data_IF_731890908319
#
_entry.id   IF_731890908319
#
_cell.length_a   1.000
_cell.length_b   1.000
_cell.length_c   1.000
_cell.angle_alpha   90.00
_cell.angle_beta   90.00
_cell.angle_gamma   90.00
#
_symmetry.space_group_name_H-M   'P 1'
#
loop_
_entity.id
_entity.type
_entity.pdbx_description
1 polymer ?
#
# COMPACT_ATOMS: atom_id res chain seq x y z
N UNK A 1 -24.69 12.11 4.15
CA UNK A 1 -25.07 11.98 2.51
C UNK A 1 -26.26 11.77 2.15
N UNK A 2 -26.87 11.05 2.96
CA UNK A 2 -28.35 10.42 2.11
C UNK A 2 -29.32 11.87 1.67
N UNK A 3 -29.34 12.77 2.02
CA UNK A 3 -29.81 13.77 1.65
C UNK A 3 -29.54 14.35 -0.22
N UNK A 4 -28.40 13.62 -0.61
CA UNK A 4 -28.12 14.01 -1.54
C UNK A 4 -29.04 13.08 -2.84
N UNK A 5 -30.01 13.76 -3.78
CA UNK A 5 -31.06 13.14 -3.92
C UNK A 5 -30.03 12.82 -5.32
N UNK A 6 -29.44 13.37 -6.00
CA UNK A 6 -28.40 12.93 -7.57
C UNK A 6 -27.83 12.13 -6.86
N UNK A 7 -28.04 10.67 -7.93
CA UNK A 7 -26.79 9.41 -7.46
C UNK A 7 -25.31 9.62 -7.71
N UNK A 8 -25.31 10.65 -8.86
CA UNK A 8 -23.97 10.72 -9.56
C UNK A 8 -23.26 12.03 -8.49
N UNK A 9 -23.43 13.19 -7.89
CA UNK A 9 -23.29 13.93 -7.04
C UNK A 9 -22.93 12.93 -5.60
N UNK A 10 -24.12 11.94 -5.60
CA UNK A 10 -23.44 11.41 -4.36
C UNK A 10 -22.52 10.60 -4.41
N UNK A 11 -22.35 9.74 -5.22
CA UNK A 11 -21.49 8.55 -5.36
C UNK A 11 -19.83 9.33 -5.88
N UNK A 12 -19.57 10.79 -6.03
CA UNK A 12 -18.64 11.73 -6.10
C UNK A 12 -18.15 11.94 -5.14
N UNK A 13 -19.03 12.50 -3.72
CA UNK A 13 -18.98 12.76 -2.65
C UNK A 13 -18.54 11.81 -1.87
N UNK A 14 -19.51 10.88 -1.97
CA UNK A 14 -18.59 9.71 -0.96
C UNK A 14 -16.84 9.49 -1.13
N UNK A 15 -16.89 9.03 -2.88
CA UNK A 15 -15.69 8.69 -2.93
C UNK A 15 -14.36 9.54 -2.26
N UNK A 16 -14.97 10.96 -2.95
CA UNK A 16 -13.98 12.08 -2.16
C UNK A 16 -13.79 12.00 -0.59
N UNK A 17 -15.02 11.57 -0.06
CA UNK A 17 -14.54 11.78 1.35
C UNK A 17 -13.90 10.16 1.85
N UNK A 18 -13.84 9.12 1.09
CA UNK A 18 -12.88 7.97 1.38
C UNK A 18 -11.34 8.40 1.03
N UNK A 19 -11.46 9.09 0.17
CA UNK A 19 -10.13 9.36 -0.51
C UNK A 19 -9.33 10.16 0.44
N UNK A 20 -10.29 11.30 1.02
CA UNK A 20 -9.81 11.89 2.26
C UNK A 20 -9.34 11.11 3.62
N UNK A 21 -10.28 10.65 3.71
CA UNK A 21 -10.17 9.90 5.41
C UNK A 21 -9.01 8.86 5.33
N UNK A 22 -8.69 8.15 3.96
CA UNK A 22 -7.65 7.35 3.51
C UNK A 22 -6.30 8.02 3.42
N UNK A 23 -6.44 9.20 3.10
CA UNK A 23 -5.01 10.06 2.81
C UNK A 23 -4.50 10.39 3.82
N UNK A 24 -5.31 11.01 5.35
CA UNK A 24 -5.45 11.36 6.26
C UNK A 24 -4.35 10.23 7.20
N UNK A 25 -4.92 8.77 7.40
CA UNK A 25 -4.39 8.00 7.94
C UNK A 25 -3.50 7.23 6.98
N UNK A 26 -3.19 6.84 6.04
CA UNK A 26 -1.98 6.61 5.40
C UNK A 26 -0.63 7.68 5.48
N UNK A 27 -0.97 9.12 5.54
CA UNK A 27 -0.31 9.93 5.50
C UNK A 27 0.48 10.31 6.83
N UNK A 28 -0.25 10.66 8.02
CA UNK A 28 -0.11 10.18 9.64
C UNK A 28 1.16 9.24 9.64
N UNK A 29 0.60 7.79 9.44
CA UNK A 29 2.02 7.30 9.04
C UNK A 29 2.99 6.82 8.15
N UNK A 30 3.11 7.81 7.34
CA UNK A 30 3.91 7.36 6.18
C UNK A 30 4.78 8.70 6.19
N UNK A 31 4.53 9.65 7.01
CA UNK A 31 5.29 10.85 6.81
C UNK A 31 5.49 11.07 8.27
N UNK A 32 4.98 10.47 9.54
CA UNK A 32 5.00 10.43 10.96
C UNK A 32 4.18 12.03 11.15
N UNK A 33 3.36 11.90 10.41
CA UNK A 33 1.81 13.21 11.22
C UNK A 33 1.06 12.91 11.77
N UNK A 34 0.54 12.72 13.09
CA UNK A 34 -0.81 13.37 13.61
C UNK A 34 -1.89 12.80 12.94
N UNK A 35 -2.65 12.24 12.87
CA UNK A 35 -4.15 11.88 12.15
C UNK A 35 -4.54 12.93 12.31
N UNK A 36 -5.60 13.74 11.31
CA UNK A 36 -6.41 14.83 11.89
C UNK A 36 -7.98 13.77 11.76
N UNK A 37 -7.80 12.81 11.64
CA UNK A 37 -9.70 12.39 11.72
C UNK A 37 -9.57 10.87 12.75
N UNK A 38 -10.47 10.72 13.75
CA UNK A 38 -10.73 9.34 14.67
C UNK A 38 -11.51 8.41 13.86
N UNK A 39 -11.58 7.72 14.64
CA UNK A 39 -12.65 6.14 13.81
C UNK A 39 -14.04 6.96 14.13
N UNK A 40 -14.28 7.63 15.22
CA UNK A 40 -15.65 7.83 15.39
C UNK A 40 -16.15 9.16 14.67
N UNK A 41 -15.48 9.76 13.74
CA UNK A 41 -15.81 11.25 13.08
C UNK A 41 -16.41 10.65 11.57
N UNK A 42 -16.49 9.79 11.71
CA UNK A 42 -17.76 9.02 10.39
C UNK A 42 -18.30 7.29 10.14
N UNK A 43 -19.24 7.86 10.05
CA UNK A 43 -19.98 6.24 10.11
C UNK A 43 -19.84 5.76 8.60
N UNK A 44 -19.18 4.42 9.05
CA UNK A 44 -19.46 3.53 7.98
C UNK A 44 -19.92 2.45 7.99
N UNK A 45 -21.29 2.43 8.62
CA UNK A 45 -22.86 1.69 8.13
C UNK A 45 -23.31 1.99 7.01
N UNK A 46 -23.50 3.85 6.68
CA UNK A 46 -23.85 4.36 5.27
C UNK A 46 -23.93 3.17 4.45
N UNK A 47 -22.63 2.76 4.34
CA UNK A 47 -22.79 1.67 2.86
C UNK A 47 -22.65 0.24 3.20
N UNK A 48 -22.80 -0.09 4.33
CA UNK A 48 -23.43 -1.79 5.15
C UNK A 48 -25.07 -2.06 4.84
N UNK A 49 -25.71 -0.94 4.98
CA UNK A 49 -27.24 -1.51 4.82
C UNK A 49 -27.33 -1.57 3.12
N UNK A 50 -28.17 -2.70 3.17
CA UNK A 50 -28.17 -4.18 2.12
C UNK A 50 -29.06 -3.12 0.83
N UNK A 51 -28.85 -3.75 -0.12
CA UNK A 51 -29.04 -2.85 -1.54
C UNK A 51 -30.75 -2.42 -1.18
N UNK A 52 -30.20 -1.39 -2.29
CA UNK A 52 -32.28 -0.14 -2.69
C UNK A 52 -32.15 -1.29 -3.32
N UNK A 53 -34.02 -1.31 -2.98
CA UNK A 53 -34.75 -1.67 -3.31
C UNK A 53 -34.81 -2.02 -4.80
N UNK A 54 -35.24 -3.32 -5.34
CA UNK A 54 -35.33 -3.18 -7.23
C UNK A 54 -36.22 -2.18 -8.12
N UNK A 55 -37.26 -1.18 -7.22
CA UNK A 55 -38.25 -0.67 -7.79
C UNK A 55 -37.68 0.69 -8.36
N UNK A 56 -36.71 0.81 -8.66
CA UNK A 56 -36.25 2.40 -9.47
C UNK A 56 -35.30 2.54 -10.26
N UNK A 57 -35.05 1.11 -10.98
CA UNK A 57 -34.24 1.35 -12.65
C UNK A 57 -35.11 1.11 -13.73
N UNK A 58 -35.82 1.60 -14.24
CA UNK A 58 -35.98 2.08 -15.83
C UNK A 58 -35.46 2.97 -16.52
N UNK A 59 -35.08 2.33 -17.08
CA UNK A 59 -34.25 3.13 -18.74
C UNK A 59 -33.55 4.52 -18.89
N UNK A 60 -32.38 4.43 -18.53
CA UNK A 60 -31.17 5.10 -19.66
C UNK A 60 -29.62 4.97 -19.14
N UNK A 61 -29.30 4.81 -20.11
CA UNK A 61 -27.86 5.20 -20.48
C UNK A 61 -26.73 3.46 -20.12
N UNK A 62 -26.19 3.65 -21.81
CA UNK A 62 -25.39 2.02 -21.24
C UNK A 62 -23.63 2.43 -21.46
N UNK A 63 -23.28 3.46 -20.08
CA UNK A 63 -22.44 3.56 -19.64
C UNK A 63 -22.72 3.73 -17.92
N UNK A 64 -21.92 2.77 -17.37
CA UNK A 64 -21.62 2.70 -16.27
C UNK A 64 -21.46 3.49 -14.94
N UNK A 65 -22.39 3.87 -14.60
CA UNK A 65 -22.25 5.13 -13.53
C UNK A 65 -20.86 5.17 -12.76
N UNK A 66 -20.00 5.90 -12.20
CA UNK A 66 -19.13 6.18 -11.54
C UNK A 66 -19.26 5.44 -10.06
N UNK A 67 -20.12 5.31 -9.56
CA UNK A 67 -20.77 4.37 -8.31
C UNK A 67 -20.35 2.56 -9.22
N UNK A 68 -21.75 2.70 -10.06
CA UNK A 68 -21.27 0.95 -10.64
C UNK A 68 -19.42 0.61 -10.53
N UNK A 69 -18.81 2.10 -11.57
CA UNK A 69 -17.30 1.53 -12.30
C UNK A 69 -16.38 1.61 -10.53
N UNK A 70 -16.79 1.90 -9.63
CA UNK A 70 -16.02 1.67 -8.45
C UNK A 70 -16.42 0.81 -7.84
N UNK A 71 -18.31 0.52 -7.71
CA UNK A 71 -18.86 -0.73 -7.03
C UNK A 71 -17.94 -1.90 -8.29
N UNK A 72 -17.85 -1.63 -8.98
CA UNK A 72 -16.99 -3.20 -9.93
C UNK A 72 -15.67 -3.81 -9.55
N UNK A 73 -15.20 -2.72 -8.56
CA UNK A 73 -13.59 -2.98 -8.70
C UNK A 73 -13.20 -4.23 -8.24
N UNK A 74 -13.90 -5.05 -7.78
CA UNK A 74 -13.27 -6.67 -7.88
C UNK A 74 -14.61 -7.49 -8.24
N UNK A 75 -14.35 -6.96 -9.51
CA UNK A 75 -15.08 -8.76 -10.16
C UNK A 75 -13.58 -10.06 -10.64
N UNK A 76 -13.70 -11.30 -9.40
CA UNK A 76 -12.93 -12.42 -9.81
C UNK A 76 -14.16 -13.52 -9.24
N UNK A 77 -14.82 -13.84 -10.42
CA UNK A 77 -15.39 -15.18 -10.87
C UNK A 77 -14.92 -15.95 -11.33
N UNK A 78 -14.43 -17.20 -11.34
CA UNK A 78 -13.54 -18.36 -11.89
C UNK A 78 -15.18 -19.30 -12.83
N UNK A 79 -14.96 -19.09 -14.10
CA UNK A 79 -16.40 -18.89 -14.49
C UNK A 79 -16.35 -20.18 -14.36
N UNK A 80 -17.76 -20.01 -14.45
CA UNK A 80 -18.98 -20.90 -14.99
C UNK A 80 -20.38 -19.75 -15.75
N UNK A 81 -20.29 -19.92 -17.07
CA UNK A 81 -21.48 -19.78 -17.80
C UNK A 81 -22.60 -19.18 -17.64
N UNK A 82 -23.00 -18.33 -18.54
CA UNK A 82 -23.98 -17.05 -18.34
C UNK A 82 -25.25 -17.21 -18.48
N UNK A 83 -26.25 -17.40 -17.29
CA UNK A 83 -27.29 -17.43 -17.52
C UNK A 83 -28.02 -16.85 -15.95
N UNK A 84 -28.35 -15.60 -15.67
CA UNK A 84 -29.35 -15.05 -15.00
C UNK A 84 -28.91 -13.94 -14.28
N UNK A 85 -29.89 -13.15 -14.29
CA UNK A 85 -29.32 -11.18 -14.26
C UNK A 85 -29.56 -10.98 -12.43
N UNK A 86 -29.11 -11.79 -11.63
CA UNK A 86 -29.28 -11.54 -10.38
C UNK A 86 -28.11 -11.07 -9.99
N UNK A 87 -27.05 -9.85 -9.95
CA UNK A 87 -25.89 -9.51 -9.66
C UNK A 87 -25.95 -9.84 -8.51
N UNK A 88 -23.98 -9.97 -7.88
CA UNK A 88 -24.38 -9.86 -6.15
C UNK A 88 -23.55 -8.96 -5.95
N UNK A 89 -23.79 -8.08 -5.00
CA UNK A 89 -23.74 -6.57 -4.66
C UNK A 89 -22.24 -6.94 -3.10
N UNK A 90 -22.02 -8.19 -2.97
CA UNK A 90 -21.39 -8.54 -2.14
C UNK A 90 -19.35 -8.38 -2.64
N UNK A 91 -19.14 -7.93 -3.73
CA UNK A 91 -17.45 -8.12 -4.09
C UNK A 91 -17.21 -6.72 -3.83
N UNK A 92 -17.67 -5.70 -4.16
CA UNK A 92 -17.69 -4.25 -4.37
C UNK A 92 -17.60 -3.67 -3.04
N UNK A 93 -18.16 -4.28 -1.65
CA UNK A 93 -17.94 -4.15 -0.41
C UNK A 93 -16.74 -4.37 0.37
N UNK A 94 -15.77 -5.32 -0.57
CA UNK A 94 -15.22 -5.76 -0.08
C UNK A 94 -13.20 -4.39 -0.04
N UNK A 95 -14.09 -3.87 -0.54
CA UNK A 95 -12.46 -2.82 -1.03
C UNK A 95 -12.55 -1.71 -0.20
N UNK A 96 -13.88 -1.25 -0.10
CA UNK A 96 -13.73 0.20 1.04
C UNK A 96 -13.56 -0.33 2.42
N UNK A 97 -14.22 -1.72 2.78
CA UNK A 97 -13.99 -2.65 3.87
C UNK A 97 -12.91 -2.55 4.39
N UNK A 98 -11.64 -2.79 3.23
CA UNK A 98 -10.90 -3.53 3.77
C UNK A 98 -9.75 -2.05 3.81
N UNK A 99 -9.87 -1.22 2.84
CA UNK A 99 -9.20 -0.34 2.90
C UNK A 99 -9.34 0.50 3.89
N UNK A 100 -10.87 0.85 4.78
CA UNK A 100 -11.15 0.97 5.80
C UNK A 100 -10.34 0.59 6.91
N UNK A 101 -10.49 -0.95 7.41
CA UNK A 101 -9.57 -1.75 7.71
C UNK A 101 -8.65 -1.31 8.27
N UNK A 102 -7.56 -1.21 6.82
CA UNK A 102 -6.00 -0.72 7.32
C UNK A 102 -5.94 0.64 7.60
N UNK A 103 -6.81 1.38 7.08
CA UNK A 103 -6.73 2.99 7.42
C UNK A 103 -6.79 2.81 9.32
N UNK A 104 -7.55 1.87 9.64
CA UNK A 104 -7.63 2.03 11.10
C UNK A 104 -6.26 1.31 11.62
N UNK A 105 -5.65 0.51 10.84
CA UNK A 105 -4.37 0.08 11.76
C UNK A 105 -3.28 1.22 11.26
N UNK A 106 -3.68 1.76 10.25
CA UNK A 106 -2.70 3.05 10.06
C UNK A 106 -2.30 4.05 10.99
N UNK A 107 -3.36 4.37 11.26
CA UNK A 107 -4.02 5.72 12.84
C UNK A 107 -3.16 5.11 13.56
N UNK A 108 -3.76 3.59 13.97
CA UNK A 108 -3.06 3.22 15.51
C UNK A 108 -1.29 3.19 15.43
N UNK A 109 -0.96 2.75 14.16
CA UNK A 109 0.60 3.02 13.97
C UNK A 109 1.15 4.29 14.45
N UNK A 110 0.60 5.04 13.39
CA UNK A 110 0.97 6.62 13.65
C UNK A 110 0.75 7.05 15.03
N UNK A 111 -0.72 6.50 15.65
CA UNK A 111 -0.60 7.18 17.41
C UNK A 111 0.37 6.53 18.19
N UNK A 112 1.16 5.18 17.99
CA UNK A 112 1.78 4.81 19.11
C UNK A 112 3.48 4.67 18.33
N UNK A 113 3.75 4.55 17.49
CA UNK A 113 4.89 4.76 17.02
C UNK A 113 5.86 5.95 16.96
N UNK A 114 4.82 7.29 16.59
CA UNK A 114 5.27 8.54 16.01
C UNK A 114 5.22 9.61 17.40
N UNK A 115 5.41 8.54 18.76
CA UNK A 115 5.11 9.52 20.09
C UNK A 115 6.77 10.01 20.03
N UNK A 116 7.02 10.87 20.96
CA UNK A 116 8.15 11.88 21.41
C UNK A 116 8.56 10.58 22.48
N UNK A 117 7.34 9.61 23.80
CA UNK A 117 7.68 8.65 24.30
C UNK A 117 8.21 7.45 23.20
N UNK A 118 8.05 7.14 22.36
CA UNK A 118 8.60 6.11 21.71
C UNK A 118 9.90 6.08 20.85
N UNK A 119 9.82 7.19 20.84
CA UNK A 119 11.05 7.89 20.66
C UNK A 119 12.53 7.65 21.22
N UNK A 120 11.97 8.16 22.45
CA UNK A 120 12.52 8.08 24.09
C UNK A 120 12.99 6.96 24.29
N UNK A 121 11.96 6.29 24.77
CA UNK A 121 12.13 4.33 25.29
C UNK A 121 12.12 3.17 24.66
N UNK A 122 11.71 3.57 23.42
CA UNK A 122 11.56 2.68 22.69
C UNK A 122 9.95 2.25 22.77
N UNK A 123 10.08 1.55 21.49
CA UNK A 123 8.30 0.74 21.06
C UNK A 123 7.98 -0.28 22.03
N UNK A 124 6.89 0.17 23.25
CA UNK A 124 6.05 -1.14 23.89
C UNK A 124 6.01 -2.97 23.43
N UNK A 125 6.70 -3.62 23.85
CA UNK A 125 6.52 -4.68 23.03
C UNK A 125 5.05 -5.58 22.92
N UNK A 126 4.06 -4.92 23.74
CA UNK A 126 2.36 -5.12 23.55
C UNK A 126 1.78 -4.49 22.65
N UNK A 127 2.16 -3.64 22.11
CA UNK A 127 1.84 -2.80 21.10
C UNK A 127 2.16 -2.77 19.74
N UNK A 128 3.71 -3.66 19.78
CA UNK A 128 3.92 -4.55 18.52
C UNK A 128 3.38 -6.06 18.31
N UNK A 129 2.78 -6.47 19.45
CA UNK A 129 2.15 -7.60 19.27
C UNK A 129 1.07 -7.57 19.14
N UNK A 130 0.33 -6.42 19.05
CA UNK A 130 -0.54 -5.83 18.56
C UNK A 130 -1.05 -5.55 17.25
N UNK A 131 -0.23 -4.26 17.03
CA UNK A 131 0.03 -4.25 15.46
C UNK A 131 0.09 -5.16 14.49
N UNK A 132 1.11 -5.89 14.73
CA UNK A 132 1.41 -7.72 13.98
C UNK A 132 -0.10 -8.60 13.85
N UNK A 133 -1.31 -8.41 15.02
CA UNK A 133 -2.31 -9.44 15.17
C UNK A 133 -3.09 -8.76 14.02
N UNK A 134 -3.06 -7.14 14.19
CA UNK A 134 -4.16 -6.38 13.23
C UNK A 134 -4.03 -6.90 12.00
N UNK A 135 -2.38 -6.80 11.52
CA UNK A 135 -2.29 -6.85 10.42
C UNK A 135 -2.21 -8.05 9.84
N UNK A 136 -1.85 -9.51 10.56
CA UNK A 136 -2.34 -10.52 10.08
C UNK A 136 -3.79 -11.16 9.83
N UNK A 137 -4.77 -10.60 10.94
CA UNK A 137 -6.27 -10.37 10.32
C UNK A 137 -6.60 -9.84 9.54
N UNK A 138 -5.94 -8.65 9.02
CA UNK A 138 -6.27 -7.86 8.07
C UNK A 138 -6.11 -8.34 6.60
N UNK A 139 -4.74 -9.31 6.74
CA UNK A 139 -4.39 -10.37 5.58
C UNK A 139 -5.01 -11.25 5.64
N UNK A 140 -5.47 -12.04 6.10
CA UNK A 140 -6.53 -13.26 6.42
C UNK A 140 -8.09 -12.81 5.72
N UNK A 141 -8.40 -11.80 6.43
CA UNK A 141 -9.67 -11.42 6.11
C UNK A 141 -9.97 -10.82 4.44
N UNK A 142 -8.74 -10.24 4.00
CA UNK A 142 -8.52 -8.88 3.19
C UNK A 142 -7.83 -9.13 1.64
N UNK A 143 -6.68 -9.91 1.99
CA UNK A 143 -5.51 -9.71 0.86
C UNK A 143 -6.22 -10.39 -0.19
N UNK A 144 -6.90 -11.55 0.20
CA UNK A 144 -6.89 -12.49 -0.80
C UNK A 144 -7.90 -12.09 -1.98
N UNK A 145 -8.91 -11.47 -1.48
CA UNK A 145 -10.18 -10.43 -2.42
C UNK A 145 -9.74 -9.15 -2.81
N UNK A 146 -8.40 -8.35 -2.53
CA UNK A 146 -7.86 -7.28 -2.77
C UNK A 146 -6.38 -7.40 -3.26
N UNK A 147 -5.77 -8.14 -3.12
CA UNK A 147 -4.64 -7.89 -3.46
C UNK A 147 -4.27 -8.69 -4.43
N UNK A 148 -3.18 -8.95 -5.36
CA UNK A 148 -2.27 -9.55 -6.55
C UNK A 148 -2.56 -10.93 -5.85
N UNK A 149 -3.20 -12.10 -6.50
CA UNK A 149 -3.21 -12.99 -6.54
C UNK A 149 -1.43 -13.98 -7.04
N UNK A 150 -1.22 -14.46 -6.29
CA UNK A 150 -0.34 -15.38 -6.91
C UNK A 150 -0.12 -16.11 -8.45
N UNK A 151 -1.27 -16.61 -8.82
CA UNK A 151 -1.47 -17.40 -9.74
C UNK A 151 -1.92 -16.34 -11.15
N UNK A 152 -1.26 -15.54 -11.41
CA UNK A 152 -1.10 -14.57 -12.79
C UNK A 152 -1.75 -15.28 -13.66
N UNK A 153 -2.91 -15.59 -14.20
CA UNK A 153 -3.07 -16.30 -15.28
C UNK A 153 -4.53 -15.45 -15.92
N UNK A 154 -5.43 -14.67 -15.18
CA UNK A 154 -6.40 -13.95 -15.59
C UNK A 154 -6.07 -12.46 -16.95
N UNK A 155 -7.63 -12.47 -17.51
CA UNK A 155 -6.80 -10.83 -18.22
C UNK A 155 -8.34 -9.64 -17.26
N UNK A 156 -7.08 -9.55 -16.95
CA UNK A 156 -7.40 -8.09 -16.21
C UNK A 156 -8.01 -6.74 -16.36
N UNK A 157 -8.78 -6.03 -16.28
CA UNK A 157 -9.13 -4.67 -16.57
C UNK A 157 -8.00 -3.85 -15.45
N UNK A 158 -7.69 -2.43 -16.29
CA UNK A 158 -6.76 -1.64 -15.91
C UNK A 158 -7.08 -1.32 -14.50
N UNK A 159 -8.80 -1.23 -14.23
CA UNK A 159 -8.65 -0.40 -12.64
C UNK A 159 -8.42 -1.86 -11.92
N UNK A 160 -9.00 -2.15 -12.00
CA UNK A 160 -9.00 -3.91 -10.91
C UNK A 160 -7.43 -4.35 -10.49
N UNK A 161 -6.82 -4.12 -11.72
CA UNK A 161 -5.20 -4.42 -11.37
C UNK A 161 -4.29 -2.91 -10.88
N UNK A 162 -4.52 -2.15 -10.93
CA UNK A 162 -4.24 -0.81 -9.93
C UNK A 162 -4.54 -1.09 -8.48
N UNK A 163 -5.77 -0.79 -8.48
CA UNK A 163 -6.34 -1.43 -7.03
C UNK A 163 -5.87 -2.18 -6.46
N UNK A 164 -5.74 -3.54 -6.89
CA UNK A 164 -5.12 -4.74 -6.42
C UNK A 164 -3.64 -4.27 -6.09
N UNK A 165 -2.95 -3.76 -7.17
CA UNK A 165 -1.50 -3.55 -6.63
C UNK A 165 -1.37 -2.59 -5.47
N UNK A 166 -2.43 -1.52 -5.36
CA UNK A 166 -2.61 -0.18 -4.53
C UNK A 166 -2.72 -1.05 -3.14
N UNK A 167 -3.66 -1.79 -3.04
CA UNK A 167 -3.93 -2.84 -1.86
C UNK A 167 -3.21 -3.47 -1.69
N UNK A 168 -2.32 -4.30 -2.46
CA UNK A 168 -1.34 -5.21 -1.58
C UNK A 168 -0.08 -4.27 -1.63
N UNK A 169 0.14 -3.44 -2.16
CA UNK A 169 1.77 -2.67 -1.51
C UNK A 169 1.29 -1.71 -0.43
N UNK A 170 0.11 -1.32 0.06
CA UNK A 170 -0.54 -0.59 1.14
C UNK A 170 -0.30 -1.51 2.55
N UNK A 171 -0.46 -2.79 2.08
CA UNK A 171 -0.92 -3.53 3.17
C UNK A 171 0.89 -4.08 3.82
N UNK A 172 1.22 -4.54 2.17
CA UNK A 172 2.74 -4.43 2.90
C UNK A 172 3.69 -3.52 3.22
N UNK A 173 4.09 -2.20 3.05
CA UNK A 173 4.25 -1.31 3.30
C UNK A 173 4.61 -0.89 4.88
N UNK A 174 3.09 -1.27 5.68
CA UNK A 174 3.15 -1.24 7.32
C UNK A 174 3.83 -2.19 7.85
N UNK A 175 4.26 -3.63 7.20
CA UNK A 175 5.31 -4.07 8.08
C UNK A 175 6.92 -3.98 7.67
N UNK A 176 7.08 -2.87 6.69
CA UNK A 176 8.73 -2.06 6.49
C UNK A 176 8.67 -1.01 7.74
N UNK A 177 7.31 -0.42 7.59
CA UNK A 177 6.86 0.94 8.42
C UNK A 177 7.05 0.41 10.11
N UNK A 178 7.10 -0.78 10.77
CA UNK A 178 7.17 -1.35 11.85
C UNK A 178 8.87 -1.57 11.94
N UNK A 179 9.15 -2.36 10.84
CA UNK A 179 10.43 -2.59 11.04
C UNK A 179 11.62 -1.63 11.38
N UNK A 180 11.10 -0.59 10.25
CA UNK A 180 12.01 1.03 10.32
C UNK A 180 11.77 1.39 11.88
N UNK A 181 10.31 1.36 12.56
CA UNK A 181 10.35 1.97 13.81
C UNK A 181 10.51 1.54 14.87
N UNK A 182 11.38 -0.42 14.76
CA UNK A 182 11.58 -0.78 15.47
C UNK A 182 13.00 -1.01 15.55
N UNK A 183 13.73 -0.10 13.93
CA UNK A 183 15.06 -0.22 13.96
C UNK A 183 15.89 0.89 14.54
N UNK A 184 14.85 1.96 14.37
CA UNK A 184 15.24 3.41 15.10
C UNK A 184 15.44 2.99 16.26
N UNK A 185 13.78 3.05 16.83
CA UNK A 185 13.72 2.62 18.44
C UNK A 185 14.17 1.98 19.40
N UNK A 186 14.12 0.63 18.62
CA UNK A 186 13.85 -0.43 19.63
C UNK A 186 12.80 -0.95 20.33
N UNK A 187 12.86 -1.65 21.29
CA UNK A 187 12.19 -1.96 21.75
C UNK A 187 12.17 -2.02 23.54
N UNK A 188 10.98 -1.23 24.21
CA UNK A 188 10.92 -0.11 25.28
C UNK A 188 11.65 -1.28 26.20
N UNK A 189 11.54 -2.75 26.43
CA UNK A 189 11.82 -3.61 27.84
C UNK A 189 13.10 -3.75 27.21
N UNK A 190 13.96 -3.98 26.20
CA UNK A 190 15.00 -4.12 25.60
C UNK A 190 15.68 -2.87 26.28
N UNK A 191 15.48 -2.26 25.63
CA UNK A 191 15.93 -0.37 26.17
C UNK A 191 16.49 -0.31 27.85
N UNK A 192 14.77 -0.51 28.35
CA UNK A 192 15.27 -0.79 29.96
C UNK A 192 16.37 -1.20 30.57
N UNK A 193 16.48 -2.56 29.95
CA UNK A 193 17.30 -3.22 30.42
C UNK A 193 18.81 -3.02 30.08
N UNK A 194 19.20 -2.69 29.06
CA UNK A 194 20.39 -1.98 28.98
C UNK A 194 20.52 -0.51 29.48
N UNK A 195 19.48 0.30 29.88
CA UNK A 195 19.81 1.22 30.69
C UNK A 195 19.98 0.62 32.16
N UNK A 196 19.73 0.06 32.87
CA UNK A 196 20.22 -0.14 33.99
C UNK A 196 21.23 -1.32 34.29
N UNK A 197 21.97 -1.21 33.49
CA UNK A 197 23.56 -1.74 33.44
C UNK A 197 23.41 -3.41 33.59
N UNK A 198 22.49 -4.31 33.32
CA UNK A 198 22.16 -5.56 33.41
C UNK A 198 22.80 -6.01 31.93
N UNK A 199 23.13 -7.27 32.15
CA UNK A 199 23.03 -8.01 30.27
C UNK A 199 21.80 -7.96 30.03
N UNK A 200 21.76 -7.35 28.45
CA UNK A 200 20.09 -7.68 27.50
C UNK A 200 19.70 -9.59 27.72
N UNK A 201 20.93 -10.23 27.63
CA UNK A 201 20.58 -11.44 27.64
C UNK A 201 19.91 -12.52 29.05
N UNK A 202 19.94 -11.57 29.64
CA UNK A 202 19.44 -12.16 31.02
C UNK A 202 18.39 -11.61 31.51
N UNK A 203 17.30 -10.93 30.43
CA UNK A 203 16.18 -10.65 30.81
C UNK A 203 14.68 -11.59 30.41
N UNK A 204 14.18 -12.01 31.19
CA UNK A 204 13.05 -13.37 30.79
C UNK A 204 12.73 -13.02 29.76
N UNK A 205 12.36 -12.01 29.05
CA UNK A 205 11.72 -11.88 27.64
C UNK A 205 12.63 -11.44 26.48
N UNK A 206 13.77 -11.76 26.55
CA UNK A 206 14.93 -11.71 25.53
C UNK A 206 14.60 -12.84 24.49
N UNK A 207 14.50 -13.72 24.92
CA UNK A 207 13.79 -14.43 23.53
C UNK A 207 12.80 -14.46 22.65
N UNK A 208 11.82 -13.78 23.47
CA UNK A 208 10.30 -13.61 23.38
C UNK A 208 10.25 -12.01 22.22
N UNK A 209 11.39 -11.24 23.06
CA UNK A 209 11.77 -9.77 21.57
C UNK A 209 12.37 -10.29 20.67
N UNK A 210 13.46 -10.92 20.58
CA UNK A 210 14.10 -11.58 19.24
C UNK A 210 13.23 -12.56 18.18
N UNK A 211 12.73 -13.15 18.99
CA UNK A 211 11.35 -13.60 18.10
C UNK A 211 10.46 -12.50 17.66
N UNK A 212 9.85 -11.70 18.19
CA UNK A 212 9.40 -10.75 17.50
C UNK A 212 10.12 -9.90 16.37
N UNK A 213 11.10 -9.50 16.59
CA UNK A 213 11.92 -9.08 15.91
C UNK A 213 12.84 -9.68 14.78
N UNK A 214 12.25 -11.07 14.77
CA UNK A 214 12.50 -11.63 13.84
C UNK A 214 11.64 -12.12 12.63
N UNK A 215 10.44 -12.18 13.31
CA UNK A 215 8.80 -12.22 12.48
C UNK A 215 9.01 -10.85 11.77
N UNK A 216 9.04 -9.65 12.62
CA UNK A 216 8.95 -7.82 11.99
C UNK A 216 9.67 -7.94 10.79
N UNK A 217 10.85 -8.94 10.44
CA UNK A 217 12.23 -8.72 9.92
C UNK A 217 11.62 -9.64 8.66
N UNK A 218 11.28 -10.63 8.93
CA UNK A 218 10.28 -11.72 7.85
C UNK A 218 9.43 -11.33 6.92
N UNK A 219 8.74 -10.78 7.50
CA UNK A 219 6.93 -10.09 7.21
C UNK A 219 7.39 -8.69 6.70
N UNK A 220 8.92 -7.34 6.60
CA UNK A 220 8.95 -6.88 5.98
C UNK A 220 9.90 -6.48 4.85
N UNK A 221 10.55 -8.06 4.75
CA UNK A 221 11.70 -8.39 4.04
C UNK A 221 10.41 -8.97 2.90
N UNK A 222 9.20 -9.87 3.16
CA UNK A 222 8.88 -10.22 2.29
C UNK A 222 7.40 -9.46 2.06
N UNK A 223 7.33 -8.50 2.36
CA UNK A 223 6.64 -6.81 1.98
C UNK A 223 7.65 -6.25 0.64
N UNK A 224 8.60 -5.71 1.23
CA UNK A 224 9.81 -5.21 0.25
C UNK A 224 9.91 -6.07 -0.94
N UNK A 225 10.09 -7.62 -1.31
CA UNK A 225 10.12 -8.46 -2.56
C UNK A 225 8.72 -8.08 -3.04
N UNK A 226 7.49 -7.71 -2.37
CA UNK A 226 6.34 -7.95 -2.76
C UNK A 226 6.23 -6.96 -4.04
N UNK A 227 6.26 -5.50 -3.07
CA UNK A 227 6.00 -4.56 -3.96
C UNK A 227 7.21 -4.46 -5.40
N UNK A 228 8.54 -4.97 -4.85
CA UNK A 228 9.88 -5.26 -5.87
C UNK A 228 9.02 -5.54 -7.14
N UNK A 229 8.28 -6.75 -7.03
CA UNK A 229 7.59 -7.49 -7.85
C UNK A 229 6.72 -7.15 -8.24
N UNK A 230 5.77 -5.93 -7.68
CA UNK A 230 4.81 -5.72 -8.56
C UNK A 230 4.95 -4.22 -9.67
N UNK A 231 6.21 -3.49 -9.02
CA UNK A 231 6.93 -2.55 -9.50
C UNK A 231 7.33 -3.26 -11.33
N UNK A 232 7.79 -4.65 -10.96
CA UNK A 232 8.56 -5.05 -12.58
C UNK A 232 7.35 -5.38 -13.33
N UNK A 233 5.89 -5.13 -12.97
CA UNK A 233 4.81 -5.87 -13.62
C UNK A 233 4.31 -5.66 -15.01
N UNK A 234 4.36 -5.82 -16.03
CA UNK A 234 4.87 -5.58 -17.55
C UNK A 234 3.19 -4.36 -17.45
N UNK A 235 2.24 -4.56 -16.36
CA UNK A 235 1.10 -3.29 -16.45
C UNK A 235 1.75 -2.37 -16.02
N UNK A 236 2.21 -2.37 -14.46
CA UNK A 236 2.76 -1.01 -14.72
C UNK A 236 3.94 -0.41 -15.68
N UNK A 237 5.04 -0.90 -16.26
CA UNK A 237 5.82 -0.57 -17.56
C UNK A 237 5.23 0.14 -18.64
N UNK A 238 4.26 -0.82 -19.28
CA UNK A 238 3.74 -1.17 -20.74
C UNK A 238 2.58 0.36 -21.13
N UNK A 239 1.85 0.62 -20.28
CA UNK A 239 0.77 1.73 -19.97
C UNK A 239 1.62 3.17 -19.94
N UNK A 240 2.42 3.11 -18.98
CA UNK A 240 3.13 4.65 -18.72
C UNK A 240 3.54 5.65 -20.27
N UNK A 241 3.53 5.17 -21.03
CA UNK A 241 4.22 5.72 -22.63
C UNK A 241 3.10 6.39 -22.91
N UNK A 242 1.57 6.81 -22.51
CA UNK A 242 0.66 7.51 -23.00
C UNK A 242 -0.21 8.36 -21.87
N UNK A 243 0.66 8.39 -20.76
CA UNK A 243 0.19 9.42 -19.01
C UNK A 243 1.02 10.76 -18.95
N UNK A 244 1.29 11.51 -20.17
CA UNK A 244 2.49 12.31 -19.66
C UNK A 244 1.89 14.33 -19.46
N UNK A 245 0.66 14.38 -19.44
CA UNK A 245 0.18 15.76 -19.53
C UNK A 245 -0.50 16.29 -17.81
N UNK A 246 -0.82 14.88 -16.99
CA UNK A 246 -1.78 15.34 -15.94
C UNK A 246 -1.21 14.90 -14.84
N UNK A 247 -0.03 14.11 -14.60
CA UNK A 247 0.72 13.87 -13.36
C UNK A 247 0.46 15.20 -12.47
N UNK A 248 1.05 16.42 -12.95
CA UNK A 248 1.89 17.44 -12.51
C UNK A 248 0.76 18.38 -11.97
N UNK A 249 -0.56 18.13 -11.95
CA UNK A 249 -1.65 18.72 -11.44
C UNK A 249 -1.80 17.90 -9.49
N UNK A 250 -1.79 16.63 -9.63
CA UNK A 250 -1.61 15.63 -8.06
C UNK A 250 -0.61 16.18 -7.08
N UNK A 251 0.29 16.69 -7.98
CA UNK A 251 1.40 17.19 -6.68
C UNK A 251 1.54 18.84 -6.13
N UNK A 252 0.03 19.23 -6.55
CA UNK A 252 0.14 20.46 -5.97
C UNK A 252 -1.08 20.09 -4.94
N UNK A 253 -1.68 18.84 -4.68
CA UNK A 253 -2.73 18.55 -3.39
C UNK A 253 -2.25 17.68 -2.69
N UNK A 254 -1.22 17.15 -3.21
CA UNK A 254 -0.37 16.17 -1.91
C UNK A 254 0.87 16.93 -0.64
N UNK A 255 1.59 18.25 -1.52
CA UNK A 255 2.19 19.33 -1.29
C UNK A 255 1.63 20.15 -0.57
N UNK A 256 1.05 20.77 1.08
CA UNK A 256 0.47 21.73 1.55
C UNK A 256 -0.02 23.07 0.90
N UNK A 257 -1.36 22.32 -0.44
CA UNK A 257 -2.46 23.28 0.00
C UNK A 257 -3.57 22.74 0.40
N UNK A 258 -3.96 22.27 1.05
CA UNK A 258 -5.79 21.87 1.41
C UNK A 258 -6.06 23.11 2.27
N UNK A 259 -5.97 23.96 3.06
CA UNK A 259 -6.05 25.28 3.74
C UNK A 259 -6.57 26.18 3.66
N UNK A 260 -6.78 25.96 1.93
CA UNK A 260 -6.70 27.33 1.20
C UNK A 260 -7.96 27.51 0.42
N UNK A 261 -9.02 27.65 0.26
CA UNK A 261 -10.31 28.40 -1.00
C UNK A 261 -11.29 26.57 -1.21
N UNK A 262 -11.93 26.27 -0.03
CA UNK A 262 -12.75 25.30 -0.35
C UNK A 262 -14.32 26.67 -0.34
N UNK A 263 -13.95 27.20 -1.30
CA UNK A 263 -14.78 28.42 -1.12
C UNK A 263 -15.63 28.73 -3.44
N UNK A 264 -16.99 27.73 -3.44
CA UNK A 264 -17.77 28.22 -4.41
C UNK A 264 -17.58 27.31 -5.87
N UNK A 265 -16.56 26.43 -6.04
CA UNK A 265 -16.77 26.13 -7.37
C UNK A 265 -16.23 24.54 -7.71
N UNK A 266 -16.10 23.63 -6.88
CA UNK A 266 -15.10 22.62 -7.25
C UNK A 266 -15.31 21.09 -7.65
N UNK A 267 -16.83 21.07 -7.40
CA UNK A 267 -17.62 19.55 -7.76
C UNK A 267 -17.35 19.39 -8.98
N UNK A 268 -17.51 20.11 -9.87
CA UNK A 268 -17.82 19.72 -11.46
C UNK A 268 -16.10 19.31 -12.43
N UNK A 269 -14.91 19.92 -11.86
CA UNK A 269 -13.57 20.17 -12.31
C UNK A 269 -12.91 19.11 -11.32
N UNK A 270 -13.17 18.64 -9.56
CA UNK A 270 -13.04 16.93 -9.15
C UNK A 270 -13.22 16.40 -9.94
N UNK A 271 -14.57 16.12 -10.25
CA UNK A 271 -15.04 14.63 -11.35
C UNK A 271 -13.96 14.77 -12.17
N UNK A 272 -13.69 15.51 -13.18
CA UNK A 272 -12.99 14.99 -14.47
C UNK A 272 -11.38 15.08 -14.29
N UNK A 273 -10.99 15.47 -12.99
CA UNK A 273 -9.79 15.44 -12.35
C UNK A 273 -9.39 14.17 -11.97
N UNK A 274 -10.45 13.07 -11.02
CA UNK A 274 -9.76 12.14 -10.53
C UNK A 274 -10.26 11.05 -11.72
N UNK A 275 -11.22 11.04 -12.65
CA UNK A 275 -11.23 10.33 -13.49
C UNK A 275 -10.39 9.88 -14.81
N UNK A 276 -9.87 11.21 -14.87
CA UNK A 276 -8.80 11.27 -16.12
C UNK A 276 -6.95 10.72 -15.14
N UNK A 277 -6.97 10.65 -13.78
CA UNK A 277 -5.61 10.66 -13.37
C UNK A 277 -6.07 9.24 -12.60
N UNK A 278 -7.00 8.54 -12.55
CA UNK A 278 -6.90 7.17 -12.03
C UNK A 278 -5.41 5.82 -12.48
N UNK A 279 -4.73 6.62 -13.56
CA UNK A 279 -3.77 6.26 -14.20
C UNK A 279 -2.20 6.30 -13.49
N UNK A 280 -2.15 4.95 -12.55
CA UNK A 280 -1.19 5.11 -11.74
C UNK A 280 -0.75 5.93 -11.01
N UNK A 281 -1.22 6.23 -9.54
CA UNK A 281 -0.95 7.08 -8.49
C UNK A 281 0.34 6.89 -8.15
N UNK A 282 0.75 7.68 -8.21
CA UNK A 282 2.56 7.78 -7.58
C UNK A 282 2.24 7.69 -6.23
N UNK A 283 0.74 8.94 -5.78
CA UNK A 283 0.50 9.07 -4.59
C UNK A 283 0.42 7.55 -3.34
N UNK A 284 -0.04 6.26 -4.27
CA UNK A 284 -0.23 4.70 -3.63
C UNK A 284 1.28 4.24 -3.89
N UNK A 285 1.78 3.71 -4.83
CA UNK A 285 2.91 2.93 -5.13
C UNK A 285 4.58 3.89 -4.87
N UNK A 286 4.33 5.07 -4.76
CA UNK A 286 5.85 6.25 -4.85
C UNK A 286 6.29 5.67 -3.56
N UNK A 287 5.89 6.03 -2.02
CA UNK A 287 6.03 6.13 -1.18
C UNK A 287 6.79 4.41 -0.47
N UNK A 288 5.57 3.51 -1.10
CA UNK A 288 6.10 2.38 -0.99
C UNK A 288 7.18 1.92 -1.83
N UNK A 289 7.70 1.95 -2.77
CA UNK A 289 8.41 2.12 -3.53
C UNK A 289 9.96 2.18 -2.73
N UNK A 290 9.91 3.53 -2.42
CA UNK A 290 10.98 4.29 -1.82
C UNK A 290 11.41 3.56 -0.58
N UNK A 291 10.20 3.26 0.12
CA UNK A 291 10.64 2.15 1.49
C UNK A 291 10.89 1.33 1.22
N UNK A 292 10.36 0.19 0.32
CA UNK A 292 10.90 -1.05 0.12
C UNK A 292 12.20 -1.11 -0.82
N UNK A 293 12.59 -0.44 -1.56
CA UNK A 293 14.02 0.15 -2.29
C UNK A 293 15.29 0.04 -1.37
N UNK A 294 14.44 1.29 -0.59
CA UNK A 294 15.30 1.66 0.85
C UNK A 294 15.79 0.59 1.99
N UNK A 295 14.68 -0.50 2.20
CA UNK A 295 14.43 -1.85 2.35
C UNK A 295 15.67 -2.80 2.15
N UNK A 296 15.47 -3.06 1.08
CA UNK A 296 16.26 -4.06 -0.23
C UNK A 296 17.44 -3.27 -0.33
N UNK A 297 18.10 -2.21 0.27
CA UNK A 297 19.56 -1.79 -0.53
C UNK A 297 20.46 -1.60 0.86
N UNK A 298 19.55 -1.18 1.97
CA UNK A 298 20.35 -1.74 3.23
C UNK A 298 20.58 -3.45 3.45
N UNK A 299 19.66 -4.09 2.84
CA UNK A 299 19.95 -5.52 3.31
C UNK A 299 21.03 -5.89 1.90
N UNK A 300 21.45 -5.05 1.26
CA UNK A 300 22.84 -5.92 0.19
C UNK A 300 21.60 -6.94 -0.58
N UNK A 301 20.19 -6.59 -1.24
CA UNK A 301 19.48 -7.66 -1.80
C UNK A 301 19.47 -6.89 -3.72
N UNK A 302 19.73 -8.02 -4.06
CA UNK A 302 19.70 -7.30 -5.83
C UNK A 302 17.84 -6.93 -6.02
N UNK A 303 17.20 -7.48 -5.77
CA UNK A 303 15.51 -7.34 -6.20
C UNK A 303 15.56 -5.52 -5.90
N UNK A 304 16.40 -4.81 -5.01
CA UNK A 304 16.51 -3.44 -5.27
C UNK A 304 16.54 -2.63 -6.39
N UNK A 305 17.18 -3.49 -7.39
CA UNK A 305 17.12 -3.00 -8.59
C UNK A 305 15.57 -2.80 -9.43
N UNK A 306 14.53 -3.67 -8.83
CA UNK A 306 13.32 -3.24 -9.56
C UNK A 306 12.44 -1.77 -9.00
N UNK A 307 13.13 -1.53 -7.77
CA UNK A 307 12.51 -0.19 -7.17
C UNK A 307 13.34 1.11 -7.80
N UNK A 308 14.40 1.10 -8.32
CA UNK A 308 15.38 2.04 -8.80
C UNK A 308 14.68 1.97 -9.99
N UNK A 309 14.73 1.14 -10.81
CA UNK A 309 14.10 0.97 -12.03
C UNK A 309 12.34 1.77 -12.08
N UNK A 310 11.69 1.81 -10.93
CA UNK A 310 10.14 2.13 -11.05
C UNK A 310 10.47 3.54 -10.56
N UNK A 311 10.82 3.84 -9.79
CA UNK A 311 11.52 5.20 -9.37
C UNK A 311 11.89 6.16 -10.31
N UNK A 312 12.93 5.82 -11.72
CA UNK A 312 13.39 6.18 -12.37
C UNK A 312 12.11 6.27 -13.77
N UNK A 313 11.33 5.31 -13.70
CA UNK A 313 9.60 5.75 -15.01
C UNK A 313 9.13 6.72 -14.18
N UNK A 314 8.90 6.78 -12.87
CA UNK A 314 7.97 7.64 -12.16
C UNK A 314 8.93 9.47 -11.88
N UNK A 315 10.15 9.63 -12.71
CA UNK A 315 11.27 10.61 -12.54
C UNK A 315 10.41 11.23 -13.51
N UNK A 316 10.03 10.92 -14.82
CA UNK A 316 9.62 11.84 -15.79
C UNK A 316 8.48 12.64 -15.22
N UNK A 317 7.45 11.92 -14.65
CA UNK A 317 6.50 12.94 -13.73
C UNK A 317 6.67 13.45 -12.30
N UNK A 318 8.22 12.85 -11.45
CA UNK A 318 8.45 13.35 -10.16
C UNK A 318 9.95 13.67 -10.08
N UNK A 319 10.40 14.55 -10.47
CA UNK A 319 11.88 14.83 -10.46
C UNK A 319 12.58 14.07 -9.39
N UNK A 320 11.78 14.17 -7.56
CA UNK A 320 12.58 13.98 -6.56
C UNK A 320 12.65 12.55 -7.02
N UNK A 321 11.54 11.59 -7.74
CA UNK A 321 12.42 10.45 -8.11
C UNK A 321 13.54 9.78 -8.43
N UNK A 322 14.17 10.50 -9.18
CA UNK A 322 15.50 10.46 -9.82
C UNK A 322 16.26 9.82 -8.75
N UNK A 323 16.39 10.96 -7.56
CA UNK A 323 17.36 11.74 -6.70
C UNK A 323 17.21 10.69 -5.37
N UNK A 324 16.27 10.05 -5.20
CA UNK A 324 15.68 9.01 -4.49
C UNK A 324 15.96 7.57 -5.07
N UNK A 325 16.09 7.41 -5.79
CA UNK A 325 16.64 6.01 -7.12
C UNK A 325 18.17 5.94 -6.73
N UNK A 326 19.31 7.58 -7.15
CA UNK A 326 20.48 7.30 -7.29
C UNK A 326 20.95 7.35 -5.60
N UNK A 327 19.78 7.78 -4.73
CA UNK A 327 20.18 7.45 -3.03
C UNK A 327 20.33 6.18 -2.63
N UNK A 328 19.19 5.51 -3.06
CA UNK A 328 19.28 4.17 -2.97
C UNK A 328 20.34 3.33 -3.41
N UNK A 329 20.42 3.71 -4.55
CA UNK A 329 21.54 2.49 -5.17
C UNK A 329 23.02 3.05 -4.62
N UNK A 330 23.04 4.03 -4.06
CA UNK A 330 24.15 4.45 -3.08
C UNK A 330 24.20 2.85 -2.09
N UNK A 331 22.77 3.58 -0.96
CA UNK A 331 23.45 2.64 -0.16
C UNK A 331 23.12 1.29 -0.73
N UNK A 332 22.64 0.91 -1.08
CA UNK A 332 22.70 -0.23 -1.54
C UNK A 332 24.78 -0.92 -1.93
N UNK A 333 24.73 -0.10 -2.69
CA UNK A 333 26.49 -0.15 -3.10
C UNK A 333 27.29 -0.26 -1.81
N UNK A 334 26.85 0.24 -0.86
CA UNK A 334 27.60 0.81 0.60
C UNK A 334 27.45 -1.22 1.52
N UNK A 335 26.06 -1.45 1.34
CA UNK A 335 25.58 -2.25 2.09
C UNK A 335 26.33 -3.98 1.23
N UNK A 336 26.50 -3.97 0.43
CA UNK A 336 26.98 -4.83 -0.38
C UNK A 336 28.87 -4.71 -0.37
N UNK A 337 29.06 -3.61 0.16
CA UNK A 337 30.88 -3.34 0.20
C UNK A 337 30.66 -3.63 1.89
N UNK A 338 29.81 -4.45 2.63
CA UNK A 338 29.88 -4.52 3.57
C UNK A 338 29.56 -3.67 4.79
N UNK A 339 29.21 -1.99 4.14
CA UNK A 339 28.65 -1.25 5.12
C UNK A 339 27.38 -1.26 5.56
N UNK A 340 26.67 -1.59 6.30
CA UNK A 340 25.29 -1.85 6.45
C UNK A 340 25.13 -0.81 8.45
N UNK A 341 23.98 0.04 8.05
CA UNK A 341 23.44 0.78 9.05
C UNK A 341 22.74 0.59 9.51
N UNK A 342 22.49 -0.92 10.17
CA UNK A 342 20.91 -1.08 11.12
C UNK A 342 21.60 -1.18 12.55
N UNK A 343 20.85 -0.49 13.36
CA UNK A 343 20.01 0.01 14.46
C UNK A 343 19.81 -1.41 15.34
N UNK A 344 18.56 -1.31 15.76
CA UNK A 344 18.55 -2.47 16.83
C UNK A 344 17.82 -4.01 15.88
N UNK A 345 17.35 -3.74 14.81
CA UNK A 345 17.36 -5.05 14.00
C UNK A 345 18.74 -5.76 13.65
N UNK A 346 19.77 -5.24 13.73
CA UNK A 346 20.77 -5.65 13.58
C UNK A 346 20.94 -7.10 13.97
N UNK A 347 20.40 -7.71 14.89
CA UNK A 347 20.85 -9.10 15.85
C UNK A 347 19.99 -10.41 14.75
N UNK A 348 18.89 -9.88 14.28
CA UNK A 348 17.80 -10.45 13.42
C UNK A 348 18.48 -10.52 12.03
N UNK A 349 19.33 -10.29 11.65
CA UNK A 349 19.55 -9.89 9.85
C UNK A 349 20.86 -10.40 9.48
N UNK A 350 20.49 -11.87 9.15
CA UNK A 350 21.51 -12.31 8.47
C UNK A 350 22.44 -11.45 7.00
N UNK A 351 22.89 -11.22 7.70
CA UNK A 351 24.47 -10.34 6.82
C UNK A 351 24.88 -11.41 5.27
N UNK A 352 24.47 -10.42 4.21
CA UNK A 352 25.06 -11.62 3.07
C UNK A 352 26.14 -11.69 3.07
N UNK A 353 26.82 -12.99 3.25
CA UNK A 353 28.38 -13.21 2.88
C UNK A 353 28.89 -12.92 1.89
N UNK A 354 30.29 -12.90 1.37
CA UNK A 354 31.04 -12.09 0.58
C UNK A 354 29.84 -13.39 -1.01
N UNK A 355 29.93 -12.70 -2.01
CA UNK A 355 28.95 -12.81 -3.43
C UNK A 355 29.48 -14.36 -3.61
N UNK A 356 29.24 -15.33 -3.25
CA UNK A 356 30.05 -17.06 -3.48
C UNK A 356 28.83 -17.73 -3.67
N UNK A 357 27.73 -17.93 -3.06
CA UNK A 357 26.51 -18.41 -3.37
C UNK A 357 24.99 -17.72 -2.77
N UNK A 358 24.65 -17.09 -3.60
CA UNK A 358 23.08 -17.09 -4.02
C UNK A 358 22.79 -17.71 -3.93
N UNK A 359 22.06 -18.69 -3.03
CA UNK A 359 20.72 -19.80 -2.81
C UNK A 359 19.89 -18.74 -3.92
N UNK A 360 20.15 -19.38 -5.02
CA UNK A 360 18.47 -19.64 -5.92
C UNK A 360 17.41 -20.25 -5.35
N UNK A 361 16.70 -19.23 -4.24
CA UNK A 361 15.67 -19.17 -3.71
C UNK A 361 14.55 -19.39 -4.66
N UNK A 362 14.86 -20.40 -5.50
CA UNK A 362 13.33 -20.90 -6.17
C UNK A 362 12.39 -21.38 -5.54
N UNK A 363 11.44 -20.25 -4.66
CA UNK A 363 10.14 -20.67 -4.24
C UNK A 363 8.95 -20.16 -4.99
N UNK A 364 8.13 -21.02 -5.28
CA UNK A 364 7.93 -21.09 -6.77
C UNK A 364 6.56 -20.26 -6.34
N UNK A 365 6.35 -19.77 -5.26
CA UNK A 365 5.58 -19.05 -4.57
C UNK A 365 5.59 -17.24 -5.06
N UNK A 366 6.84 -17.69 -4.78
CA UNK A 366 7.64 -15.61 -4.97
C UNK A 366 7.62 -14.82 -6.61
N UNK A 367 7.60 -16.64 -7.76
CA UNK A 367 8.12 -16.00 -9.07
C UNK A 367 6.40 -15.46 -9.81
N UNK A 368 6.27 -14.45 -9.64
CA UNK A 368 4.81 -13.97 -10.64
C UNK A 368 5.63 -14.34 -12.19
N UNK A 369 5.14 -15.39 -12.43
CA UNK A 369 5.13 -15.77 -13.74
C UNK A 369 4.63 -14.96 -14.78
N UNK A 370 4.74 -14.18 -14.78
CA UNK A 370 4.19 -12.98 -16.62
C UNK A 370 4.43 -14.13 -17.94
N UNK A 371 3.81 -14.51 -18.09
CA UNK A 371 3.66 -15.22 -19.71
C UNK A 371 3.64 -13.59 -20.46
N UNK A 372 4.39 -13.31 -21.16
CA UNK A 372 4.79 -11.69 -21.96
C UNK A 372 3.48 -12.03 -24.00
N UNK A 373 3.21 -13.84 -23.85
CA UNK A 373 2.97 -14.18 -24.92
C UNK A 373 1.02 -13.80 -24.57
N UNK A 374 0.56 -13.57 -24.09
CA UNK A 374 -0.90 -13.43 -23.94
C UNK A 374 -1.34 -11.97 -24.26
N UNK A 375 -0.46 -10.87 -24.41
CA UNK A 375 -0.68 -9.05 -24.46
C UNK A 375 -0.65 -9.04 -25.88
N UNK A 376 -0.50 -9.88 -26.99
CA UNK A 376 -0.12 -9.59 -28.53
C UNK A 376 -1.88 -9.41 -29.17
N UNK A 377 -2.71 -10.04 -28.72
CA UNK A 377 -3.73 -10.04 -29.06
C UNK A 377 -4.93 -8.91 -29.19
N UNK A 378 -4.95 -8.39 -30.28
CA UNK A 378 -6.33 -8.13 -30.94
C UNK A 378 -6.32 -6.35 -30.70
N UNK A 379 -5.26 -5.80 -31.95
CA UNK A 379 -5.88 -4.53 -32.30
C UNK A 379 -5.70 -4.52 -33.74
N UNK A 380 -6.46 -4.69 -34.53
CA UNK A 380 -6.27 -4.67 -36.07
C UNK A 380 -7.46 -3.85 -35.99
N UNK A 381 -6.79 -2.41 -36.82
CA UNK A 381 -7.96 -1.13 -36.99
C UNK A 381 -8.78 -1.99 -38.20
N UNK A 382 -10.03 -1.36 -38.07
CA UNK A 382 -11.06 -1.19 -38.90
C UNK A 382 -11.51 0.61 -39.13
#
# INVERSE_FOLDING_TARGET
MSNIEDPEARGTMIFAWWMACLADAYRSVYYRRKPMLDDDDYDIDFYTVGPVPPDVVESQAQTPSVREQLEFLVRFEQGVTPVLPHMDVSSSQGYYRSAHALARIARQMSRQLWRPATESDGIPLEVLMNLMTSLNEWKDEHLQRVGVPSNFAAEWDFVSAVSACASDATYHIMWIVIFNAVDDFGIREHNDVARTSSSPTEFPGYQTIETIKKKISDDALHGALRIAGLVSSPFVTTKSRMAYPCCRLAYLLQTDIWYVSIEGAAATQIDRFFLENQRLDSAVMHVSIIQAGTLLARLGRPEVENCIKGLNQYSYAYEECAEQAADIARQYNQAVSGESELGYMASVLSRPGPIAESMTITDPSMAIHFNPTTLAGGYRGR
#
